data_IF_321143401513
#
_entry.id   IF_321143401513
#
_cell.length_a   1.000
_cell.length_b   1.000
_cell.length_c   1.000
_cell.angle_alpha   90.00
_cell.angle_beta   90.00
_cell.angle_gamma   90.00
#
_symmetry.space_group_name_H-M   'P 1'
#
loop_
_entity.id
_entity.type
_entity.pdbx_description
1 polymer ?
#
# COMPACT_ATOMS: atom_id res chain seq x y z
N UNK A 1 4.51 3.69 -7.98
CA UNK A 1 4.71 1.88 -7.77
C UNK A 1 5.14 0.89 -6.74
N UNK A 2 5.23 0.15 -6.29
CA UNK A 2 5.73 -0.21 -4.87
C UNK A 2 7.30 -0.42 -4.76
N UNK A 3 7.69 0.08 -3.79
CA UNK A 3 9.03 0.12 -3.82
C UNK A 3 9.85 -0.96 -2.11
N UNK A 4 9.21 -0.67 -1.35
CA UNK A 4 9.78 -1.03 -0.07
C UNK A 4 8.52 -2.09 -0.21
N UNK A 5 9.18 -3.65 0.90
CA UNK A 5 8.76 -4.43 1.46
C UNK A 5 9.89 -4.13 3.31
N UNK A 6 9.18 -3.72 3.85
CA UNK A 6 10.32 -3.71 5.12
C UNK A 6 10.49 -5.07 5.93
N UNK A 7 11.56 -5.12 5.91
CA UNK A 7 11.25 -7.04 6.40
C UNK A 7 11.80 -6.83 7.71
N UNK A 8 11.95 -5.37 8.40
CA UNK A 8 11.53 -5.21 10.19
C UNK A 8 10.36 -5.36 10.27
N UNK A 9 9.32 -4.82 9.51
CA UNK A 9 7.97 -4.66 9.83
C UNK A 9 7.22 -5.73 9.46
N UNK A 10 7.37 -6.18 8.51
CA UNK A 10 6.67 -7.63 7.93
C UNK A 10 6.68 -8.66 8.93
N UNK A 11 5.81 -9.46 8.93
CA UNK A 11 4.65 -10.84 9.81
C UNK A 11 4.76 -11.74 8.63
N UNK A 12 5.33 -12.09 7.77
CA UNK A 12 5.05 -12.70 6.88
C UNK A 12 3.83 -13.23 6.54
N UNK A 13 2.59 -12.20 6.32
CA UNK A 13 1.06 -12.79 6.43
C UNK A 13 0.68 -12.68 5.09
N UNK A 14 1.54 -12.65 4.24
CA UNK A 14 1.57 -12.51 2.32
C UNK A 14 -0.26 -12.38 2.22
N UNK A 15 -0.40 -10.94 2.93
CA UNK A 15 -1.81 -10.46 2.71
C UNK A 15 -1.59 -9.41 1.22
N UNK A 16 -0.16 -9.14 1.10
CA UNK A 16 -0.21 -8.15 0.14
C UNK A 16 0.06 -8.71 -1.41
N UNK A 17 0.22 -10.32 -0.98
CA UNK A 17 0.57 -11.36 -2.19
C UNK A 17 -1.01 -11.47 -2.49
N UNK A 18 -1.84 -11.57 -1.66
CA UNK A 18 -3.52 -12.30 -2.17
C UNK A 18 -3.87 -10.91 -2.66
N UNK A 19 -3.97 -9.75 -2.15
CA UNK A 19 -4.86 -8.92 -2.58
C UNK A 19 -4.44 -7.75 -3.40
N UNK A 20 -2.71 -8.22 -4.21
CA UNK A 20 -2.58 -7.52 -5.33
C UNK A 20 -2.86 -8.41 -7.11
N UNK A 21 -4.19 -7.35 -7.47
CA UNK A 21 -4.63 -7.95 -8.63
C UNK A 21 -3.43 -7.79 -9.96
N UNK A 22 -2.21 -7.66 -9.93
CA UNK A 22 -1.05 -7.70 -10.71
C UNK A 22 -0.20 -8.48 -10.72
N UNK A 23 -0.24 -9.26 -9.30
CA UNK A 23 0.41 -10.91 -8.61
C UNK A 23 1.61 -9.70 -8.65
N UNK A 24 1.95 -9.07 -8.23
CA UNK A 24 3.74 -7.92 -7.89
C UNK A 24 4.26 -8.66 -7.46
N UNK A 25 3.68 -9.52 -6.68
CA UNK A 25 4.69 -10.48 -5.24
C UNK A 25 4.67 -11.63 -5.64
N UNK A 26 6.02 -11.92 -5.26
CA UNK A 26 6.07 -13.51 -4.67
C UNK A 26 6.58 -13.69 -3.45
N UNK A 27 5.57 -14.61 -3.06
CA UNK A 27 5.24 -15.26 -1.39
C UNK A 27 6.83 -16.20 -1.31
N UNK A 28 7.47 -16.42 0.24
CA UNK A 28 8.38 -16.87 0.98
C UNK A 28 7.84 -17.12 1.86
N UNK A 29 8.49 -18.88 2.36
CA UNK A 29 9.08 -19.45 3.26
C UNK A 29 9.13 -18.86 4.34
N UNK A 30 8.26 -18.53 5.36
CA UNK A 30 8.73 -17.46 7.08
C UNK A 30 9.42 -16.30 6.41
N UNK A 31 9.06 -15.63 5.43
CA UNK A 31 10.15 -14.41 5.20
C UNK A 31 9.10 -13.46 4.47
N UNK A 32 9.60 -12.12 4.27
CA UNK A 32 8.81 -11.11 3.86
C UNK A 32 8.74 -11.13 2.48
N UNK A 33 7.50 -11.30 1.61
CA UNK A 33 7.33 -11.94 -0.08
C UNK A 33 8.37 -10.67 -0.84
N UNK A 34 9.02 -11.23 -1.71
CA UNK A 34 10.00 -10.25 -2.98
C UNK A 34 9.12 -9.62 -3.72
N UNK A 35 9.09 -8.41 -4.00
CA UNK A 35 8.57 -7.72 -5.32
C UNK A 35 9.14 -8.57 -6.43
N UNK A 36 8.82 -9.10 -6.91
CA UNK A 36 9.40 -9.84 -8.41
C UNK A 36 8.83 -8.99 -9.79
N UNK A 37 7.46 -8.24 -9.29
CA UNK A 37 7.26 -7.86 -10.93
C UNK A 37 6.73 -6.24 -10.53
N UNK A 38 7.53 -5.38 -10.10
CA UNK A 38 7.77 -4.30 -9.88
C UNK A 38 6.60 -3.63 -11.29
N UNK A 39 7.50 -3.66 -12.20
CA UNK A 39 6.81 -2.84 -13.84
C UNK A 39 5.41 -3.09 -13.83
N UNK A 40 5.04 -4.58 -13.27
CA UNK A 40 3.30 -4.60 -13.00
C UNK A 40 2.63 -3.63 -12.27
N UNK A 41 3.61 -2.91 -11.44
CA UNK A 41 2.34 -2.24 -10.34
C UNK A 41 1.73 -0.92 -10.72
N UNK A 42 0.15 -1.59 -11.12
CA UNK A 42 -0.42 -0.76 -11.00
C UNK A 42 -0.54 0.60 -10.03
N UNK A 43 0.13 1.01 -9.07
CA UNK A 43 0.11 2.25 -7.99
C UNK A 43 -1.10 1.91 -7.49
N UNK A 44 -1.78 1.04 -7.08
CA UNK A 44 -3.41 1.18 -6.84
C UNK A 44 -3.73 1.09 -5.00
N UNK A 45 -2.26 0.99 -4.47
CA UNK A 45 -2.16 1.08 -3.05
C UNK A 45 -2.88 -0.15 -2.24
N UNK A 46 -3.38 -0.83 -2.55
CA UNK A 46 -4.25 -2.07 -2.06
C UNK A 46 -2.92 -2.91 -0.90
N UNK A 47 -2.14 -3.05 -1.40
CA UNK A 47 -0.38 -3.78 -0.75
C UNK A 47 -1.16 -3.04 0.69
N UNK A 48 -0.50 -1.10 0.79
CA UNK A 48 -0.75 -0.61 1.69
C UNK A 48 -1.78 -0.62 2.50
N UNK A 49 -2.56 -0.22 2.23
CA UNK A 49 -4.14 -0.18 2.72
C UNK A 49 -4.44 -1.49 3.74
N UNK A 50 -4.22 -2.80 3.17
CA UNK A 50 -4.60 -4.17 3.72
C UNK A 50 -3.70 -4.33 4.55
N UNK A 51 -1.80 -3.76 4.27
CA UNK A 51 -1.08 -4.51 5.58
C UNK A 51 -1.31 -4.15 7.31
N UNK A 52 -0.88 -5.31 7.60
CA UNK A 52 -1.66 -4.72 8.89
C UNK A 52 -0.48 -4.61 10.10
N UNK A 53 0.54 -4.26 9.21
CA UNK A 53 1.93 -3.78 9.88
C UNK A 53 2.73 -2.53 9.51
N UNK A 54 1.80 -2.12 8.53
CA UNK A 54 2.23 -0.86 7.65
C UNK A 54 3.85 -1.34 7.14
N UNK A 55 4.15 -2.07 6.79
CA UNK A 55 5.37 -2.74 6.26
C UNK A 55 5.47 -2.67 4.92
N UNK A 56 4.83 -2.27 4.06
CA UNK A 56 4.91 -1.82 2.68
C UNK A 56 5.22 -0.07 2.45
N UNK A 57 5.64 0.36 1.77
CA UNK A 57 5.75 1.69 0.79
C UNK A 57 5.20 1.79 -0.85
N UNK A 58 4.69 2.61 -1.24
CA UNK A 58 4.30 2.90 -2.61
C UNK A 58 4.44 3.94 -3.11
N UNK A 59 5.26 4.52 -4.18
CA UNK A 59 6.04 6.01 -4.22
C UNK A 59 4.65 6.19 -5.02
N UNK A 60 4.16 7.17 -5.13
CA UNK A 60 3.11 7.73 -6.74
C UNK A 60 3.23 8.19 -7.80
N UNK A 61 4.82 8.00 -8.23
CA UNK A 61 4.82 7.77 -9.69
C UNK A 61 4.83 6.52 -10.19
N UNK A 62 3.83 6.39 -11.01
CA UNK A 62 3.09 5.15 -11.90
C UNK A 62 3.68 4.71 -12.91
N UNK A 63 4.81 5.55 -13.13
CA UNK A 63 5.58 4.95 -14.98
C UNK A 63 7.05 4.59 -14.45
N UNK A 64 7.52 5.49 -13.60
CA UNK A 64 8.76 4.91 -12.97
C UNK A 64 9.35 4.25 -12.21
N UNK A 65 9.96 3.89 -11.38
CA UNK A 65 10.64 3.93 -10.31
C UNK A 65 11.45 4.78 -9.58
N UNK A 66 10.83 4.84 -7.94
CA UNK A 66 11.35 5.99 -7.43
C UNK A 66 12.07 5.43 -6.57
N UNK A 67 13.62 5.33 -7.12
CA UNK A 67 14.93 5.44 -5.50
C UNK A 67 14.39 5.98 -4.49
N UNK A 68 14.01 5.03 -3.73
CA UNK A 68 14.39 5.52 -2.57
C UNK A 68 14.80 4.63 -1.05
N UNK A 69 15.54 4.58 -0.19
CA UNK A 69 15.64 4.02 0.59
C UNK A 69 14.85 3.80 1.73
N UNK A 70 15.07 2.74 3.08
CA UNK A 70 13.78 2.13 4.08
C UNK A 70 13.97 3.63 4.69
N UNK A 71 15.21 3.41 4.79
CA UNK A 71 15.85 5.31 5.82
C UNK A 71 14.97 6.20 5.52
N UNK A 72 14.90 6.47 4.36
CA UNK A 72 14.10 7.44 4.02
C UNK A 72 12.31 7.73 4.32
N UNK A 73 12.16 6.13 3.84
CA UNK A 73 10.68 6.41 4.20
C UNK A 73 10.34 6.36 5.62
N UNK A 74 11.15 5.58 6.61
CA UNK A 74 11.12 5.99 8.18
C UNK A 74 10.61 7.16 8.49
N UNK A 75 11.98 8.16 8.10
CA UNK A 75 12.33 9.12 8.26
C UNK A 75 11.02 10.06 8.12
N UNK A 76 10.36 9.96 6.97
CA UNK A 76 9.06 10.41 6.63
C UNK A 76 8.15 9.89 7.55
N UNK A 77 8.17 9.11 8.15
CA UNK A 77 7.08 8.51 8.08
C UNK A 77 5.68 7.78 7.64
N UNK A 78 5.99 7.61 6.09
CA UNK A 78 5.87 7.28 4.96
C UNK A 78 5.12 6.15 5.00
N UNK A 79 5.74 4.68 5.26
CA UNK A 79 4.89 3.70 5.58
C UNK A 79 3.31 3.28 5.98
N UNK A 80 2.35 3.14 5.21
CA UNK A 80 1.00 3.14 5.29
C UNK A 80 0.70 4.24 5.33
N UNK A 81 1.15 5.26 5.18
CA UNK A 81 0.67 6.95 4.71
C UNK A 81 -0.46 6.83 3.92
N UNK A 82 -0.48 5.91 3.05
CA UNK A 82 -1.50 6.45 1.91
C UNK A 82 -3.05 5.85 2.71
N UNK A 83 -3.00 4.41 3.54
CA UNK A 83 -3.94 3.73 3.89
C UNK A 83 -4.47 4.95 4.98
N UNK A 84 -3.24 5.89 5.97
CA UNK A 84 -3.84 6.59 7.36
C UNK A 84 -4.60 8.01 6.14
N UNK A 85 -3.80 8.32 5.59
CA UNK A 85 -4.57 9.39 4.34
C UNK A 85 -6.00 9.24 4.23
N UNK A 86 -6.48 7.72 3.42
CA UNK A 86 -7.85 8.16 3.39
C UNK A 86 -8.68 7.55 4.81
N UNK A 87 -7.59 7.41 5.93
CA UNK A 87 -8.44 6.90 7.80
C UNK A 87 -8.59 5.66 7.42
N UNK A 88 -8.58 4.46 6.41
CA UNK A 88 -8.23 3.28 6.76
C UNK A 88 -7.54 2.88 7.92
N UNK A 89 -7.85 1.73 8.55
CA UNK A 89 -7.03 1.20 9.56
C UNK A 89 -7.44 -0.24 9.82
N UNK A 90 -6.10 -0.73 9.22
CA UNK A 90 -5.97 -2.36 9.10
C UNK A 90 -6.87 -3.52 8.37
N UNK A 91 -7.24 -1.99 7.10
CA UNK A 91 -8.22 -2.98 5.96
C UNK A 91 -9.29 -2.53 6.11
N UNK A 92 -10.00 -2.11 7.25
CA UNK A 92 -11.09 -1.30 7.33
C UNK A 92 -10.96 0.16 6.89
N UNK A 93 -12.27 0.63 6.00
CA UNK A 93 -12.14 1.85 5.78
C UNK A 93 -12.54 2.66 6.84
N UNK A 94 -12.53 3.91 6.59
CA UNK A 94 -12.31 5.42 7.72
C UNK A 94 -13.73 5.47 8.37
N UNK A 95 -15.00 5.22 6.81
CA UNK A 95 -16.28 5.51 7.01
C UNK A 95 -16.23 6.57 5.61
N UNK A 96 -17.61 6.66 5.02
CA UNK A 96 -17.92 7.80 4.55
C UNK A 96 -19.39 8.35 4.91
N UNK A 97 -19.39 8.46 6.55
CA UNK A 97 -20.42 9.23 6.74
C UNK A 97 -20.62 10.62 6.77
N UNK A 98 -19.58 10.91 6.84
CA UNK A 98 -19.25 12.69 6.74
C UNK A 98 -18.73 13.10 5.17
N UNK A 99 -18.62 11.96 3.94
CA UNK A 99 -18.55 12.40 2.86
C UNK A 99 -19.88 13.11 1.74
N UNK A 100 -19.67 14.32 1.68
CA UNK A 100 -20.85 14.75 1.14
C UNK A 100 -21.39 14.95 -0.23
N UNK A 101 -20.46 14.11 -1.18
CA UNK A 101 -20.19 13.81 -2.23
C UNK A 101 -21.57 13.24 -2.86
N UNK A 102 -22.76 12.65 -2.04
CA UNK A 102 -24.02 12.36 -2.60
C UNK A 102 -24.65 12.93 -2.42
N UNK A 103 -24.44 14.37 -2.22
CA UNK A 103 -25.22 15.94 -2.48
C UNK A 103 -24.72 16.57 -3.73
N UNK A 104 -23.52 15.67 -4.31
CA UNK A 104 -23.64 16.46 -5.76
C UNK A 104 -24.05 15.84 -7.01
N UNK A 105 -24.60 14.79 -6.96
CA UNK A 105 -25.37 14.54 -7.62
C UNK A 105 -26.27 15.08 -8.03
N UNK A 106 -27.02 16.22 -6.90
CA UNK A 106 -28.04 16.74 -7.42
C UNK A 106 -27.79 18.57 -7.86
N UNK A 107 -27.28 18.04 -8.70
CA UNK A 107 -27.19 19.80 -9.94
C UNK A 107 -28.51 19.91 -10.97
N UNK A 108 -29.38 20.22 -10.45
CA UNK A 108 -30.57 20.76 -11.65
C UNK A 108 -29.80 20.78 -13.06
#
# INVERSE_FOLDING_TARGET
MIEIVSARRCIACDVCVRVCPADVFDARPDAPPVIARQADCQTCFLCEIYCPTDALYVAPDAERPTPVTEAQIEAGGLFGSYARALGWRRGKPGGAEHDPTFRLRVAD
#
